data_IF_397608099226
#
_entry.id   IF_397608099226
#
_cell.length_a   1.000
_cell.length_b   1.000
_cell.length_c   1.000
_cell.angle_alpha   90.00
_cell.angle_beta   90.00
_cell.angle_gamma   90.00
#
_symmetry.space_group_name_H-M   'P 1'
#
loop_
_entity.id
_entity.type
_entity.pdbx_description
1 polymer ?
#
# COMPACT_ATOMS: atom_id res chain seq x y z
N UNK A 1 -3.18 24.94 49.44
CA UNK A 1 -3.88 24.49 48.51
C UNK A 1 -3.51 24.05 47.00
N UNK A 2 -2.98 25.67 46.37
CA UNK A 2 -2.46 24.93 45.19
C UNK A 2 -1.64 24.59 44.65
N UNK A 3 -0.24 24.59 45.73
CA UNK A 3 1.11 23.72 45.77
C UNK A 3 0.02 22.09 45.42
N UNK A 4 -0.45 21.54 46.36
CA UNK A 4 -0.70 20.48 47.05
C UNK A 4 -1.75 19.54 45.21
N UNK A 5 -2.74 20.81 44.62
CA UNK A 5 -3.42 20.61 43.09
C UNK A 5 -2.21 20.33 42.17
N UNK A 6 -1.19 20.99 42.09
CA UNK A 6 -0.72 20.94 41.06
C UNK A 6 0.29 19.37 41.31
N UNK A 7 0.61 19.42 42.38
CA UNK A 7 1.57 18.25 43.01
C UNK A 7 0.63 16.26 42.30
N UNK A 8 -0.74 16.69 42.84
CA UNK A 8 -1.41 15.66 42.29
C UNK A 8 -1.75 15.53 40.90
N UNK A 9 -2.02 16.77 40.34
CA UNK A 9 -1.79 16.67 38.63
C UNK A 9 -0.35 16.20 38.37
N UNK A 10 0.71 16.50 38.92
CA UNK A 10 1.92 16.43 38.05
C UNK A 10 2.13 14.27 38.23
N UNK A 11 1.46 13.98 39.50
CA UNK A 11 1.92 13.19 40.02
C UNK A 11 0.67 11.81 38.85
N UNK A 12 -0.51 12.35 38.72
CA UNK A 12 -0.99 11.73 37.87
C UNK A 12 -1.15 11.52 36.39
N UNK A 13 -0.18 12.55 35.95
CA UNK A 13 0.28 12.74 34.77
C UNK A 13 1.85 11.92 34.61
N UNK A 14 2.19 11.71 35.37
CA UNK A 14 3.45 10.55 35.28
C UNK A 14 2.85 9.41 35.76
N UNK A 15 2.17 9.22 36.72
CA UNK A 15 1.65 8.20 36.82
C UNK A 15 0.72 7.60 35.13
N UNK A 16 0.28 8.28 34.28
CA UNK A 16 -0.38 8.22 32.94
C UNK A 16 0.35 8.15 31.83
N UNK A 17 1.25 8.45 32.20
CA UNK A 17 2.73 8.52 30.89
C UNK A 17 3.06 6.84 31.14
N UNK A 18 2.75 6.08 31.88
CA UNK A 18 3.57 4.96 31.99
C UNK A 18 2.80 3.59 31.53
N UNK A 19 1.74 3.77 30.74
CA UNK A 19 0.80 2.58 30.43
C UNK A 19 0.32 2.78 29.04
N UNK A 20 0.88 3.39 28.13
CA UNK A 20 0.43 3.47 27.08
C UNK A 20 1.58 2.64 26.04
N UNK A 21 1.86 1.36 26.12
CA UNK A 21 3.22 0.63 25.33
C UNK A 21 2.24 -0.48 24.72
N UNK A 22 3.05 -0.07 23.18
CA UNK A 22 1.91 -1.24 21.86
C UNK A 22 2.74 -1.70 21.21
N UNK A 23 2.98 -3.08 20.50
CA UNK A 23 3.97 -3.33 19.97
C UNK A 23 3.82 -2.83 18.23
N UNK A 24 4.74 -2.39 17.81
CA UNK A 24 4.91 -1.44 16.72
C UNK A 24 5.35 -2.32 15.59
N UNK A 25 5.27 -2.27 14.28
CA UNK A 25 5.40 -3.13 13.36
C UNK A 25 5.86 -1.99 12.09
N UNK A 26 6.47 -2.68 11.33
CA UNK A 26 6.67 -2.41 9.69
C UNK A 26 5.61 -2.61 8.86
N UNK A 27 4.84 -1.99 7.98
CA UNK A 27 4.47 -2.53 7.16
C UNK A 27 4.69 -3.27 5.56
N UNK A 28 4.53 -3.94 4.71
CA UNK A 28 4.79 -4.23 3.79
C UNK A 28 4.48 -3.73 2.59
N UNK A 29 5.06 -3.13 1.75
CA UNK A 29 4.49 -2.97 0.22
C UNK A 29 3.27 -4.30 -0.10
N UNK A 30 2.26 -3.47 -1.22
CA UNK A 30 1.45 -4.77 -1.86
C UNK A 30 2.05 -5.33 -3.05
N UNK A 31 2.79 -5.26 -3.19
CA UNK A 31 3.50 -6.20 -4.32
C UNK A 31 4.31 -6.93 -3.95
N UNK A 32 5.22 -6.76 -2.62
CA UNK A 32 5.54 -7.76 -1.73
C UNK A 32 4.46 -9.00 -1.06
N UNK A 33 3.41 -8.24 -0.40
CA UNK A 33 1.95 -9.29 0.03
C UNK A 33 2.17 -9.87 -0.95
N UNK A 34 1.41 -9.72 -2.52
CA UNK A 34 0.95 -10.60 -3.25
C UNK A 34 2.19 -11.48 -3.79
N UNK A 35 3.07 -10.69 -4.29
CA UNK A 35 4.02 -12.09 -4.47
C UNK A 35 4.75 -12.86 -3.29
N UNK A 36 4.31 -12.85 -2.05
CA UNK A 36 4.73 -13.97 -1.77
C UNK A 36 3.40 -14.75 -0.60
N UNK A 37 2.36 -14.41 -0.61
CA UNK A 37 1.02 -14.76 -0.73
C UNK A 37 1.05 -15.96 -1.43
N UNK A 38 0.75 -17.58 -1.38
CA UNK A 38 -0.01 -18.47 -1.80
C UNK A 38 -1.41 -18.94 -2.31
N UNK A 39 -2.57 -17.91 -1.20
CA UNK A 39 -3.59 -18.65 -1.84
C UNK A 39 -4.40 -16.67 -1.59
N UNK A 40 -5.01 -16.74 -2.66
CA UNK A 40 -6.38 -15.51 -2.86
C UNK A 40 -7.36 -16.11 -2.84
N UNK A 41 -7.98 -15.53 -1.38
CA UNK A 41 -9.59 -16.39 -1.14
C UNK A 41 -10.73 -14.86 -1.13
N UNK A 42 -12.05 -15.48 -1.28
CA UNK A 42 -13.08 -14.91 -0.75
C UNK A 42 -13.54 -15.52 0.72
N UNK A 43 -13.36 -14.90 1.94
CA UNK A 43 -13.80 -15.43 2.88
C UNK A 43 -14.83 -14.44 3.68
N UNK A 44 -15.75 -15.11 4.67
CA UNK A 44 -16.35 -14.74 5.64
C UNK A 44 -16.16 -15.09 7.01
N UNK A 45 -15.38 -14.63 8.22
CA UNK A 45 -15.12 -14.74 8.99
C UNK A 45 -16.17 -15.39 9.94
N UNK A 46 -16.36 -16.78 10.88
CA UNK A 46 -16.74 -17.48 11.50
C UNK A 46 -16.61 -16.92 12.93
N UNK A 47 -15.16 -17.31 13.18
CA UNK A 47 -14.71 -16.69 14.48
C UNK A 47 -13.69 -16.58 15.37
N UNK A 48 -13.35 -15.30 16.49
CA UNK A 48 -12.06 -14.82 16.61
C UNK A 48 -12.49 -15.23 17.58
N UNK A 49 -11.08 -16.21 18.59
CA UNK A 49 -10.97 -17.16 19.53
C UNK A 49 -9.31 -17.12 19.65
N UNK A 50 -9.35 -17.58 21.09
CA UNK A 50 -7.68 -17.79 21.59
C UNK A 50 -6.85 -18.14 20.68
N UNK A 51 -7.48 -19.41 19.58
CA UNK A 51 -6.21 -19.85 18.59
C UNK A 51 -6.55 -19.10 16.97
N UNK A 52 -7.22 -18.01 16.56
CA UNK A 52 -7.07 -17.28 16.10
C UNK A 52 -8.35 -16.96 15.25
N UNK A 53 -8.01 -16.26 13.46
CA UNK A 53 -9.42 -16.32 13.05
C UNK A 53 -9.83 -17.14 12.24
N UNK A 54 -11.20 -17.74 12.73
CA UNK A 54 -11.80 -19.18 11.93
C UNK A 54 -12.85 -18.50 10.62
N UNK A 55 -12.09 -18.82 9.75
CA UNK A 55 -12.58 -18.55 8.02
C UNK A 55 -13.62 -19.65 7.58
N UNK A 56 -14.76 -19.18 6.62
CA UNK A 56 -15.77 -20.11 5.62
C UNK A 56 -15.23 -19.36 4.39
N UNK A 57 -14.44 -20.62 3.48
CA UNK A 57 -14.29 -19.59 2.27
C UNK A 57 -15.22 -20.04 1.35
N UNK A 58 -15.52 -18.97 0.79
CA UNK A 58 -17.12 -18.51 -0.41
C UNK A 58 -15.96 -18.69 -1.74
N UNK A 59 -14.71 -18.39 -1.98
CA UNK A 59 -13.79 -18.51 -3.19
C UNK A 59 -12.70 -18.84 -3.22
N UNK A 60 -12.53 -18.92 -4.15
CA UNK A 60 -10.78 -19.68 -4.33
C UNK A 60 -10.46 -18.69 -6.47
N UNK A 61 -9.40 -17.98 -5.69
CA UNK A 61 -8.83 -17.38 -6.74
C UNK A 61 -7.63 -18.13 -7.21
N UNK A 62 -7.25 -18.62 -8.66
CA UNK A 62 -5.95 -19.18 -8.74
C UNK A 62 -5.89 -20.58 -9.04
N UNK A 63 -4.74 -21.01 -9.18
CA UNK A 63 -5.06 -22.35 -9.33
C UNK A 63 -5.34 -23.47 -7.89
N UNK A 64 -4.46 -23.09 -6.30
CA UNK A 64 -4.57 -23.10 -5.80
C UNK A 64 -5.88 -23.14 -4.63
N UNK A 65 -6.41 -24.22 -4.13
CA UNK A 65 -7.60 -24.25 -3.36
C UNK A 65 -7.39 -24.55 -1.84
N UNK A 66 -7.91 -23.81 -0.88
CA UNK A 66 -8.31 -24.18 0.21
C UNK A 66 -9.39 -25.07 0.73
N UNK A 67 -9.47 -25.68 1.80
CA UNK A 67 -10.34 -26.42 1.98
C UNK A 67 -11.74 -24.90 2.79
N UNK A 68 -12.85 -25.24 2.96
CA UNK A 68 -14.30 -24.73 3.36
C UNK A 68 -14.05 -23.91 4.34
N UNK A 69 -12.91 -24.67 5.38
CA UNK A 69 -12.93 -23.78 6.52
C UNK A 69 -10.73 -23.78 6.96
N UNK A 70 -11.03 -22.84 7.31
CA UNK A 70 -9.21 -22.40 7.79
C UNK A 70 -9.03 -21.84 9.40
N UNK A 71 -7.92 -21.82 9.55
CA UNK A 71 -7.57 -20.68 10.66
C UNK A 71 -6.26 -20.04 10.56
N UNK A 72 -6.29 -19.03 10.42
CA UNK A 72 -5.60 -18.06 10.57
C UNK A 72 -5.17 -17.67 12.07
N UNK A 73 -3.54 -18.05 12.29
CA UNK A 73 -2.98 -17.66 13.54
C UNK A 73 -1.44 -17.92 13.85
N UNK A 74 -1.16 -16.35 12.63
CA UNK A 74 -0.16 -15.82 12.31
C UNK A 74 0.14 -14.81 11.75
N UNK A 75 1.41 -14.43 11.65
CA UNK A 75 1.70 -13.24 10.66
C UNK A 75 2.55 -13.90 9.83
N UNK A 76 3.05 -13.55 8.63
CA UNK A 76 3.80 -14.27 7.48
C UNK A 76 5.04 -13.01 7.19
N UNK A 77 4.57 -11.79 7.55
CA UNK A 77 5.46 -10.65 6.68
C UNK A 77 5.70 -9.77 8.28
N UNK A 78 5.22 -9.88 9.07
CA UNK A 78 5.41 -9.11 10.51
C UNK A 78 6.80 -8.92 11.33
N UNK A 79 7.47 -7.27 10.70
CA UNK A 79 8.72 -7.25 11.43
C UNK A 79 8.03 -6.12 12.73
N UNK A 80 8.43 -6.38 13.88
CA UNK A 80 8.16 -5.77 14.85
C UNK A 80 9.67 -5.06 15.08
N UNK A 81 9.02 -3.02 14.75
CA UNK A 81 9.97 -2.05 15.38
C UNK A 81 9.97 -1.86 16.90
N UNK A 82 8.96 -2.25 17.47
CA UNK A 82 9.17 -2.20 19.25
C UNK A 82 8.37 -2.99 19.78
N UNK A 83 9.02 -3.88 20.94
CA UNK A 83 8.27 -4.82 21.42
C UNK A 83 8.14 -4.43 22.85
N UNK A 84 6.67 -3.65 23.34
CA UNK A 84 6.71 -2.81 24.80
C UNK A 84 5.46 -3.35 25.67
N UNK A 85 4.43 -4.17 25.06
CA UNK A 85 2.91 -4.81 26.01
C UNK A 85 2.19 -5.11 25.36
N UNK A 86 2.01 -4.48 24.45
CA UNK A 86 0.04 -4.99 23.90
C UNK A 86 0.65 -5.85 22.70
N UNK A 87 0.26 -7.38 22.80
CA UNK A 87 0.54 -8.37 21.30
C UNK A 87 -0.28 -7.57 19.86
N UNK A 88 0.30 -7.90 19.20
CA UNK A 88 -0.26 -7.84 17.86
C UNK A 88 -1.96 -8.66 18.15
N UNK A 89 -2.55 -8.28 17.39
CA UNK A 89 -4.03 -8.95 17.36
C UNK A 89 -5.16 -8.55 16.13
N UNK A 90 -5.68 -9.12 15.75
CA UNK A 90 -6.92 -9.63 14.71
C UNK A 90 -7.89 -8.51 14.91
N UNK A 91 -8.48 -7.81 14.11
CA UNK A 91 -9.68 -6.80 13.93
C UNK A 91 -10.45 -7.04 13.33
N UNK A 92 -11.37 -8.30 13.15
CA UNK A 92 -12.03 -8.36 12.88
C UNK A 92 -13.45 -9.14 13.06
N UNK A 93 -14.30 -8.76 12.35
CA UNK A 93 -16.03 -8.78 13.02
C UNK A 93 -16.37 -10.55 12.53
N UNK A 94 -16.83 -11.19 13.55
CA UNK A 94 -17.86 -12.35 13.13
C UNK A 94 -18.93 -11.90 12.06
N UNK A 95 -19.19 -12.26 11.00
CA UNK A 95 -19.59 -12.47 9.76
C UNK A 95 -19.33 -11.60 8.57
N UNK A 96 -18.30 -10.57 8.45
CA UNK A 96 -17.19 -9.96 7.89
C UNK A 96 -17.24 -10.65 6.80
N UNK A 97 -17.36 -10.40 5.38
CA UNK A 97 -16.83 -10.87 4.58
C UNK A 97 -15.25 -10.34 3.49
N UNK A 98 -14.32 -10.77 3.74
CA UNK A 98 -12.92 -9.77 3.51
C UNK A 98 -12.30 -10.78 2.45
N UNK A 99 -11.76 -10.29 1.53
CA UNK A 99 -11.00 -11.19 0.44
C UNK A 99 -9.38 -11.08 1.40
N UNK A 100 -9.07 -12.21 1.24
CA UNK A 100 -7.58 -12.03 2.02
C UNK A 100 -6.50 -12.74 0.86
N UNK A 101 -4.92 -12.31 1.11
CA UNK A 101 -3.97 -13.19 0.52
C UNK A 101 -3.05 -13.88 1.70
N UNK A 102 -3.12 -15.33 1.83
CA UNK A 102 -2.61 -16.03 2.70
C UNK A 102 -1.37 -16.83 2.53
N UNK A 103 -0.48 -17.20 3.65
CA UNK A 103 0.51 -17.69 3.78
C UNK A 103 0.39 -19.08 3.83
N UNK A 104 1.18 -20.42 3.97
CA UNK A 104 0.89 -21.64 4.12
C UNK A 104 2.01 -21.89 5.60
N UNK A 105 1.79 -22.08 6.91
CA UNK A 105 2.47 -21.95 7.93
C UNK A 105 3.21 -23.48 8.01
N UNK A 106 4.27 -23.48 9.00
CA UNK A 106 4.54 -25.07 9.19
C UNK A 106 3.50 -25.90 9.74
N UNK A 107 3.08 -25.31 10.72
CA UNK A 107 1.73 -25.61 11.34
C UNK A 107 0.47 -26.91 10.54
N UNK A 108 0.64 -25.88 9.51
CA UNK A 108 -0.38 -26.38 8.48
C UNK A 108 -1.51 -25.39 8.18
N UNK A 109 -1.85 -24.56 9.29
CA UNK A 109 -2.65 -23.18 9.48
C UNK A 109 -2.33 -21.86 8.38
N UNK A 110 -2.86 -21.18 8.32
CA UNK A 110 -2.42 -19.77 7.71
C UNK A 110 -1.99 -18.40 8.56
N UNK A 111 -1.20 -17.86 7.71
CA UNK A 111 -0.99 -16.33 8.44
C UNK A 111 -1.72 -15.22 7.12
N UNK A 112 -2.11 -14.26 7.62
CA UNK A 112 -1.56 -12.86 6.74
C UNK A 112 -0.72 -12.07 6.95
N UNK A 113 -0.36 -11.28 6.24
CA UNK A 113 1.57 -10.77 6.28
C UNK A 113 1.67 -10.00 7.60
N UNK A 114 0.32 -9.11 7.90
CA UNK A 114 0.41 -8.53 9.39
C UNK A 114 -0.92 -7.98 9.73
N UNK A 115 -1.22 -7.07 11.03
CA UNK A 115 -2.18 -6.44 11.10
C UNK A 115 -3.21 -5.65 10.78
N UNK A 116 -3.01 -5.50 9.56
CA UNK A 116 -3.82 -4.19 9.42
C UNK A 116 -3.42 -4.34 7.46
N UNK A 117 -2.60 -5.50 6.62
CA UNK A 117 -2.52 -5.49 5.50
C UNK A 117 -2.95 -7.10 5.05
N UNK A 118 -3.04 -7.00 3.79
CA UNK A 118 -3.40 -8.61 2.98
C UNK A 118 -4.73 -9.22 2.88
N UNK A 119 -5.72 -8.39 3.15
CA UNK A 119 -6.62 -8.50 3.07
C UNK A 119 -7.68 -7.73 3.07
N UNK A 120 -8.91 -7.50 1.85
CA UNK A 120 -9.68 -6.13 2.02
C UNK A 120 -11.21 -6.49 2.14
N UNK A 121 -11.69 -5.52 2.87
CA UNK A 121 -13.39 -5.48 3.48
C UNK A 121 -14.06 -5.60 2.35
N UNK A 122 -15.19 -6.55 2.19
CA UNK A 122 -16.45 -6.30 1.49
C UNK A 122 -17.39 -5.93 1.73
N UNK A 123 -17.93 -4.44 1.34
CA UNK A 123 -19.26 -4.11 2.16
C UNK A 123 -20.67 -4.85 1.85
N UNK A 124 -21.55 -3.84 2.48
CA UNK A 124 -22.99 -4.45 1.77
C UNK A 124 -23.64 -3.53 0.80
N UNK A 125 -22.18 -2.70 0.17
CA UNK A 125 -22.80 -2.34 -1.54
C UNK A 125 -22.16 -2.96 -2.32
N UNK A 126 -21.77 -3.98 -1.90
CA UNK A 126 -20.26 -4.62 -3.22
C UNK A 126 -19.29 -4.28 -3.52
N UNK A 127 -18.89 -2.81 -2.58
CA UNK A 127 -17.48 -2.29 -2.63
C UNK A 127 -16.23 -3.19 -1.68
N UNK A 128 -15.26 -2.51 -2.49
CA UNK A 128 -14.17 -2.89 -1.58
C UNK A 128 -13.23 -2.59 -1.33
N UNK A 129 -12.88 -2.63 0.05
CA UNK A 129 -12.06 -1.28 0.81
C UNK A 129 -10.25 -1.92 -0.26
N UNK A 130 -9.63 -1.76 -1.44
CA UNK A 130 -8.78 -2.17 -1.69
C UNK A 130 -7.65 -1.42 -1.60
N UNK A 131 -6.42 -2.23 -1.40
CA UNK A 131 -4.81 -1.53 -0.98
C UNK A 131 -4.58 -2.12 -2.38
N UNK A 132 -3.85 -1.23 -3.16
CA UNK A 132 -3.19 -1.45 -4.35
C UNK A 132 -2.00 -1.18 -4.25
N UNK A 133 -1.22 -0.29 -3.18
CA UNK A 133 0.00 0.42 -2.84
C UNK A 133 0.23 0.01 -1.63
N UNK A 134 0.22 0.49 -0.31
CA UNK A 134 0.31 0.37 0.47
C UNK A 134 -1.01 0.09 1.55
N UNK A 135 -0.80 -0.25 2.45
CA UNK A 135 -1.90 -0.99 3.93
C UNK A 135 -3.07 0.36 3.78
N UNK A 136 -2.43 1.51 4.28
CA UNK A 136 -2.58 2.72 4.85
C UNK A 136 -3.46 3.70 3.07
N UNK A 137 -3.54 3.48 1.87
CA UNK A 137 -3.78 3.39 1.32
C UNK A 137 -5.31 2.48 0.91
N UNK A 138 -6.53 2.99 0.83
CA UNK A 138 -7.41 2.21 0.49
C UNK A 138 -8.37 2.91 -0.65
N UNK A 139 -9.11 2.20 -1.40
CA UNK A 139 -9.72 2.75 -2.43
C UNK A 139 -10.88 1.73 -2.31
N UNK A 140 -12.31 2.97 -2.08
CA UNK A 140 -13.70 2.32 -2.83
C UNK A 140 -13.66 1.62 -3.94
N UNK A 141 -13.80 0.39 -4.12
CA UNK A 141 -13.46 -0.12 -5.46
C UNK A 141 -15.00 -1.02 -5.77
N UNK A 142 -15.37 -0.88 -6.64
CA UNK A 142 -16.99 -2.37 -6.69
C UNK A 142 -16.07 -3.51 -7.49
N UNK A 143 -17.18 -4.64 -6.47
CA UNK A 143 -16.31 -5.62 -6.22
C UNK A 143 -15.73 -6.06 -7.76
N UNK A 144 -16.50 -6.34 -9.07
CA UNK A 144 -16.30 -6.84 -10.32
C UNK A 144 -14.80 -6.40 -11.06
N UNK A 145 -14.61 -5.35 -10.60
CA UNK A 145 -13.35 -4.10 -10.66
C UNK A 145 -12.30 -4.60 -9.93
N UNK A 146 -12.39 -4.66 -8.72
CA UNK A 146 -11.62 -5.48 -7.77
C UNK A 146 -11.05 -6.80 -8.01
N UNK A 147 -12.41 -7.71 -8.25
CA UNK A 147 -12.21 -9.04 -8.69
C UNK A 147 -11.32 -9.12 -10.06
N UNK A 148 -11.59 -8.20 -10.84
CA UNK A 148 -10.98 -8.31 -12.14
C UNK A 148 -9.31 -8.00 -12.16
N UNK A 149 -9.18 -6.93 -11.64
CA UNK A 149 -7.42 -6.19 -11.33
C UNK A 149 -7.06 -7.19 -10.36
N UNK A 150 -7.41 -7.58 -9.32
CA UNK A 150 -6.68 -8.23 -8.39
C UNK A 150 -6.54 -10.09 -9.35
N UNK A 151 -7.69 -10.52 -9.42
CA UNK A 151 -7.24 -11.80 -10.06
C UNK A 151 -6.15 -11.67 -11.46
N UNK A 152 -5.83 -10.87 -12.35
CA UNK A 152 -5.22 -9.95 -13.30
C UNK A 152 -3.58 -10.15 -12.40
N UNK A 153 -3.95 -9.32 -11.27
CA UNK A 153 -2.27 -9.04 -10.66
C UNK A 153 -1.49 -10.36 -10.30
N UNK A 154 -2.54 -11.45 -9.38
CA UNK A 154 -2.16 -12.62 -8.70
C UNK A 154 -1.70 -13.34 -10.13
N UNK A 155 -2.54 -13.23 -10.80
CA UNK A 155 -1.84 -14.31 -12.44
C UNK A 155 -0.78 -13.80 -12.41
N UNK A 156 -0.54 -12.78 -12.86
CA UNK A 156 0.80 -12.25 -13.58
C UNK A 156 1.68 -12.32 -12.81
N UNK A 157 1.80 -12.47 -11.13
CA UNK A 157 2.62 -12.82 -10.12
C UNK A 157 2.77 -14.51 -9.85
N UNK A 158 1.93 -15.20 -10.15
CA UNK A 158 1.96 -16.67 -9.98
C UNK A 158 2.06 -17.08 -11.63
N UNK A 159 2.92 -16.64 -12.69
CA UNK A 159 2.99 -17.16 -13.84
C UNK A 159 1.57 -17.83 -13.95
N UNK A 160 0.41 -17.52 -14.21
CA UNK A 160 -1.06 -17.95 -14.65
C UNK A 160 -1.58 -17.21 -16.03
N UNK A 161 -2.19 -17.80 -16.55
CA UNK A 161 -2.98 -17.26 -18.02
C UNK A 161 -3.86 -16.14 -17.06
N UNK A 162 -4.23 -15.04 -17.65
CA UNK A 162 -5.34 -14.26 -17.38
C UNK A 162 -5.87 -13.05 -19.06
N UNK A 163 -6.50 -12.71 -18.67
CA UNK A 163 -7.49 -11.26 -19.47
C UNK A 163 -6.73 -10.26 -19.76
N UNK A 164 -5.62 -9.95 -20.15
CA UNK A 164 -4.63 -8.96 -20.99
C UNK A 164 -5.73 -7.79 -21.50
N UNK A 165 -6.80 -8.20 -22.08
CA UNK A 165 -7.24 -7.61 -22.72
C UNK A 165 -8.56 -6.53 -21.93
N UNK A 166 -9.31 -7.40 -21.01
CA UNK A 166 -9.72 -6.67 -19.70
C UNK A 166 -9.48 -5.63 -18.62
N UNK A 167 -8.07 -6.35 -18.35
CA UNK A 167 -7.68 -5.10 -17.75
C UNK A 167 -7.14 -4.17 -18.24
N UNK A 168 -6.38 -4.16 -19.59
CA UNK A 168 -5.80 -2.96 -20.57
C UNK A 168 -7.15 -1.66 -20.91
N UNK A 169 -8.40 -2.53 -21.38
CA UNK A 169 -9.41 -1.91 -21.32
C UNK A 169 -10.27 -1.08 -20.46
N UNK A 170 -9.62 -1.69 -19.25
CA UNK A 170 -10.28 -0.56 -17.77
C UNK A 170 -8.77 0.78 -17.64
N UNK A 171 -8.00 0.10 -18.01
CA UNK A 171 -6.61 1.17 -17.75
C UNK A 171 -6.89 2.10 -18.34
N UNK A 172 -7.06 1.89 -19.82
CA UNK A 172 -7.38 2.97 -21.00
C UNK A 172 -8.43 3.66 -20.83
N UNK A 173 -9.45 3.37 -20.00
CA UNK A 173 -10.93 3.90 -19.84
C UNK A 173 -10.42 5.29 -19.09
N UNK A 174 -10.14 4.58 -17.39
CA UNK A 174 -9.56 5.45 -16.44
C UNK A 174 -8.31 6.67 -16.95
N UNK A 175 -7.32 6.06 -17.42
CA UNK A 175 -5.98 6.62 -17.67
C UNK A 175 -6.47 8.08 -19.01
N UNK A 176 -7.18 7.83 -19.86
CA UNK A 176 -8.04 8.51 -20.98
C UNK A 176 -8.74 10.21 -19.77
N UNK A 177 -9.27 9.49 -19.19
CA UNK A 177 -9.96 10.78 -18.30
C UNK A 177 -8.93 11.92 -17.62
N UNK A 178 -9.31 13.03 -17.45
CA UNK A 178 -8.35 14.08 -16.38
C UNK A 178 -8.44 13.74 -15.54
N UNK A 179 -7.26 14.02 -14.32
CA UNK A 179 -7.17 13.64 -13.31
C UNK A 179 -7.86 13.97 -12.25
N UNK A 180 -9.04 13.14 -11.39
CA UNK A 180 -10.44 13.77 -10.45
C UNK A 180 -9.64 13.98 -9.52
N UNK A 181 -10.14 14.97 -8.66
CA UNK A 181 -10.42 15.47 -7.34
C UNK A 181 -11.04 14.35 -6.23
N UNK A 182 -11.03 15.07 -5.22
CA UNK A 182 -12.05 14.59 -3.89
C UNK A 182 -13.70 14.88 -3.79
N UNK A 183 -13.60 15.52 -4.75
CA UNK A 183 -15.32 15.98 -4.71
C UNK A 183 -16.20 15.03 -4.85
N UNK A 184 -17.23 15.09 -3.90
CA UNK A 184 -17.96 13.96 -4.09
C UNK A 184 -18.50 13.38 -5.32
N UNK A 185 -18.77 14.15 -6.44
CA UNK A 185 -18.99 13.81 -7.91
C UNK A 185 -18.07 13.10 -8.57
N UNK A 186 -16.86 13.07 -8.28
CA UNK A 186 -15.29 12.75 -8.25
C UNK A 186 -15.12 11.76 -7.82
N UNK A 187 -15.08 11.36 -6.62
CA UNK A 187 -13.95 10.33 -5.66
C UNK A 187 -14.23 9.18 -6.18
N UNK A 188 -15.18 8.22 -7.01
CA UNK A 188 -15.23 7.26 -7.23
C UNK A 188 -14.11 7.11 -8.52
N UNK A 189 -14.53 8.32 -9.34
CA UNK A 189 -13.46 8.28 -10.53
C UNK A 189 -12.04 8.64 -10.16
N UNK A 190 -11.90 9.16 -9.08
CA UNK A 190 -10.58 8.98 -8.73
C UNK A 190 -10.12 7.88 -8.24
N UNK A 191 -10.77 6.95 -7.22
CA UNK A 191 -10.39 5.90 -7.03
C UNK A 191 -10.36 4.69 -7.90
N UNK A 192 -10.74 4.47 -9.04
CA UNK A 192 -10.81 4.01 -10.03
C UNK A 192 -9.44 4.14 -11.08
N UNK A 193 -9.15 5.91 -10.93
CA UNK A 193 -8.16 6.04 -11.50
C UNK A 193 -6.58 5.59 -10.65
N UNK A 194 -6.92 5.75 -9.59
CA UNK A 194 -5.95 5.33 -8.41
C UNK A 194 -5.73 3.66 -8.88
N UNK A 195 -6.75 2.65 -8.83
CA UNK A 195 -6.66 1.44 -9.03
C UNK A 195 -6.07 1.19 -10.49
N UNK A 196 -6.01 1.79 -11.67
CA UNK A 196 -5.63 1.66 -12.82
C UNK A 196 -4.22 2.18 -12.50
N UNK A 197 -3.54 3.25 -12.31
CA UNK A 197 -1.98 3.49 -12.30
C UNK A 197 -1.56 2.28 -11.86
N UNK A 198 -2.12 1.54 -10.90
CA UNK A 198 -1.13 1.02 -9.43
C UNK A 198 -1.43 -0.61 -10.30
N UNK A 199 -2.36 -0.41 -11.38
CA UNK A 199 -2.51 -2.12 -11.83
C UNK A 199 -1.63 -1.83 -13.35
N UNK A 200 -1.71 -1.14 -13.53
CA UNK A 200 -0.26 -0.95 -14.62
C UNK A 200 0.66 -1.01 -14.23
N UNK A 201 1.29 -0.84 -13.29
CA UNK A 201 2.61 -0.72 -12.37
C UNK A 201 2.71 -2.19 -11.92
N UNK A 202 1.85 -2.97 -11.10
CA UNK A 202 2.16 -4.46 -10.58
C UNK A 202 2.01 -5.24 -11.63
N UNK A 203 1.56 -4.42 -12.88
CA UNK A 203 1.31 -5.88 -14.16
C UNK A 203 2.88 -5.68 -14.89
N UNK A 204 3.74 -4.45 -15.02
CA UNK A 204 4.67 -4.31 -15.16
C UNK A 204 4.20 -3.55 -16.92
N UNK A 205 2.98 -3.41 -17.05
CA UNK A 205 2.85 -2.60 -17.91
C UNK A 205 3.02 -1.28 -18.44
N UNK A 206 4.18 -0.40 -19.28
CA UNK A 206 4.36 0.66 -19.75
C UNK A 206 2.92 1.10 -20.25
N UNK A 207 2.67 2.61 -19.83
CA UNK A 207 1.77 3.71 -20.43
C UNK A 207 2.54 4.61 -20.87
N UNK A 208 2.57 5.47 -22.18
CA UNK A 208 3.13 6.38 -23.19
C UNK A 208 3.15 7.63 -21.77
N UNK A 209 4.52 8.39 -21.69
CA UNK A 209 4.58 9.55 -20.57
C UNK A 209 3.21 10.48 -20.86
N UNK A 210 2.98 11.02 -22.28
CA UNK A 210 1.99 11.84 -22.48
C UNK A 210 0.53 11.53 -22.60
N UNK A 211 0.30 10.15 -21.49
CA UNK A 211 -0.80 9.55 -20.89
C UNK A 211 -1.69 10.25 -19.32
N UNK A 212 0.20 9.64 -19.29
CA UNK A 212 -0.08 9.63 -17.56
C UNK A 212 0.50 11.10 -17.20
N UNK A 213 1.68 11.66 -17.44
CA UNK A 213 2.35 12.87 -17.42
C UNK A 213 1.36 13.64 -16.70
N UNK A 214 -0.48 14.05 -17.12
CA UNK A 214 -1.25 14.91 -16.64
C UNK A 214 -1.53 14.56 -14.96
N UNK A 215 -0.98 13.28 -14.92
CA UNK A 215 -1.43 12.97 -13.01
C UNK A 215 -0.16 13.29 -12.91
N UNK A 216 0.68 13.12 -12.79
CA UNK A 216 2.44 13.81 -12.52
C UNK A 216 1.78 15.36 -12.06
N UNK A 217 1.28 15.52 -12.60
CA UNK A 217 1.13 16.93 -12.61
C UNK A 217 0.16 17.90 -12.15
N UNK A 218 -0.61 16.59 -11.47
CA UNK A 218 -1.97 17.64 -10.77
C UNK A 218 -2.12 17.83 -9.80
N UNK A 219 -2.65 18.40 -8.64
CA UNK A 219 -2.28 18.74 -7.35
C UNK A 219 -2.99 17.69 -6.29
N UNK A 220 -2.88 16.62 -7.18
CA UNK A 220 -3.38 15.13 -6.08
C UNK A 220 -2.44 14.54 -6.00
N UNK A 221 -1.77 14.27 -4.30
CA UNK A 221 -0.93 13.35 -4.40
C UNK A 221 -1.11 11.91 -4.75
N UNK A 222 -2.01 11.57 -4.28
CA UNK A 222 -1.98 9.91 -4.87
C UNK A 222 -1.94 9.65 -6.16
N UNK A 223 -2.23 10.98 -7.43
CA UNK A 223 -2.11 10.43 -8.79
C UNK A 223 -0.72 10.72 -8.94
N UNK A 224 -0.15 12.22 -8.33
CA UNK A 224 1.38 12.02 -8.37
C UNK A 224 1.84 11.30 -7.71
N UNK A 225 2.07 10.12 -6.91
CA UNK A 225 2.82 9.13 -6.52
C UNK A 225 2.13 7.94 -7.39
N UNK A 226 1.33 7.96 -8.07
CA UNK A 226 0.62 6.51 -9.17
C UNK A 226 1.45 6.64 -10.05
N UNK A 227 1.61 7.85 -10.73
CA UNK A 227 1.88 7.94 -12.25
C UNK A 227 3.22 8.28 -11.85
N UNK A 228 4.03 8.89 -11.23
CA UNK A 228 5.44 8.95 -10.88
C UNK A 228 6.22 7.63 -10.99
N UNK A 229 5.33 6.53 -10.34
CA UNK A 229 5.72 4.99 -9.74
C UNK A 229 5.81 4.05 -10.99
N UNK A 230 4.45 4.39 -11.92
CA UNK A 230 4.56 3.86 -13.30
C UNK A 230 5.65 4.60 -14.01
N UNK A 231 5.80 5.71 -14.06
CA UNK A 231 7.00 6.26 -15.10
C UNK A 231 8.37 5.57 -15.37
N UNK A 232 8.58 4.45 -13.59
CA UNK A 232 9.73 3.79 -14.21
C UNK A 232 9.44 2.25 -14.52
N UNK A 233 8.73 2.09 -15.44
CA UNK A 233 8.64 1.42 -16.51
C UNK A 233 8.89 1.62 -18.16
N UNK A 234 8.71 3.18 -18.15
CA UNK A 234 9.11 3.73 -19.45
C UNK A 234 10.57 4.11 -18.89
N UNK A 235 11.66 3.23 -19.87
CA UNK A 235 13.69 3.21 -19.75
C UNK A 235 13.79 4.16 -21.84
N UNK A 236 13.15 5.90 -21.07
CA UNK A 236 13.38 6.59 -22.62
C UNK A 236 14.37 7.88 -21.79
N UNK A 237 14.25 8.92 -22.62
CA UNK A 237 15.04 9.65 -22.07
C UNK A 237 14.25 10.82 -21.36
N UNK A 238 13.39 11.14 -22.29
CA UNK A 238 12.27 12.22 -21.62
C UNK A 238 11.71 11.56 -20.61
N UNK A 239 10.98 10.56 -20.01
CA UNK A 239 10.90 10.31 -18.98
C UNK A 239 11.92 10.16 -18.10
N UNK A 240 13.52 9.97 -18.19
CA UNK A 240 14.12 9.99 -16.86
C UNK A 240 14.63 11.78 -16.65
N UNK A 241 14.34 12.36 -17.70
CA UNK A 241 14.74 14.15 -17.42
C UNK A 241 13.05 14.64 -16.79
N UNK A 242 12.21 14.11 -16.91
CA UNK A 242 11.13 14.66 -16.80
C UNK A 242 10.89 14.09 -15.27
N UNK A 243 11.58 13.06 -14.75
CA UNK A 243 11.64 12.40 -13.49
C UNK A 243 12.89 13.57 -12.61
N UNK A 244 14.04 13.72 -13.10
CA UNK A 244 15.07 13.99 -12.74
C UNK A 244 14.75 15.50 -12.32
N UNK A 245 13.56 16.14 -13.49
CA UNK A 245 13.39 17.76 -13.02
C UNK A 245 12.61 17.96 -11.83
N UNK A 246 11.27 16.94 -11.77
CA UNK A 246 10.34 16.52 -10.80
C UNK A 246 10.94 16.61 -9.68
N UNK A 247 12.04 16.05 -9.60
CA UNK A 247 13.06 15.72 -8.01
C UNK A 247 13.64 16.78 -7.71
N UNK A 248 13.56 17.90 -8.46
CA UNK A 248 14.08 19.48 -8.48
C UNK A 248 13.27 20.27 -8.16
N UNK A 249 12.00 20.19 -8.47
CA UNK A 249 10.84 20.94 -8.05
C UNK A 249 10.49 21.05 -6.68
N UNK A 250 10.74 22.40 -6.37
CA UNK A 250 10.36 22.69 -5.01
C UNK A 250 8.59 22.83 -4.86
N UNK A 251 8.05 22.52 -5.86
CA UNK A 251 6.58 22.37 -5.68
C UNK A 251 6.06 21.01 -5.11
N UNK A 252 6.90 20.26 -5.14
CA UNK A 252 6.70 18.53 -5.16
C UNK A 252 7.26 18.47 -3.74
N UNK A 253 6.67 17.67 -3.05
CA UNK A 253 6.66 17.19 -1.84
C UNK A 253 7.98 15.90 -1.42
N UNK A 254 8.01 15.87 -0.51
CA UNK A 254 9.18 15.02 -0.09
C UNK A 254 9.29 13.38 -0.22
N UNK A 255 7.60 12.79 -0.27
CA UNK A 255 7.29 11.72 -0.37
C UNK A 255 6.91 11.38 -1.73
N UNK A 256 7.03 12.66 -2.73
CA UNK A 256 6.98 12.57 -4.11
C UNK A 256 8.14 12.61 -5.12
N UNK A 257 8.63 12.92 -4.22
CA UNK A 257 10.49 12.98 -4.38
C UNK A 257 10.80 12.01 -4.58
N UNK A 258 11.16 11.14 -3.60
CA UNK A 258 11.50 9.85 -3.15
C UNK A 258 10.88 8.34 -3.77
N UNK A 259 9.53 8.87 -4.59
CA UNK A 259 8.91 8.01 -4.95
C UNK A 259 9.63 7.76 -6.67
N UNK A 260 9.63 9.40 -6.73
CA UNK A 260 10.63 9.47 -8.26
C UNK A 260 11.84 9.44 -8.37
N UNK A 261 12.54 9.46 -7.05
CA UNK A 261 14.04 9.16 -7.02
C UNK A 261 14.00 7.32 -7.26
N UNK A 262 13.21 6.37 -6.63
CA UNK A 262 13.43 5.17 -6.60
C UNK A 262 13.12 4.71 -8.01
N UNK A 263 11.95 5.51 -8.98
CA UNK A 263 11.17 5.58 -10.22
C UNK A 263 13.17 5.59 -11.30
N UNK A 264 13.50 6.69 -10.84
CA UNK A 264 14.42 6.98 -11.76
C UNK A 264 15.67 6.18 -10.98
N UNK A 265 15.98 5.57 -9.90
CA UNK A 265 16.67 4.46 -9.87
C UNK A 265 16.78 3.37 -10.63
N UNK A 266 15.53 2.71 -11.05
CA UNK A 266 15.46 1.33 -11.64
C UNK A 266 15.48 1.90 -13.35
N UNK A 267 15.38 2.89 -14.01
CA UNK A 267 16.07 2.98 -15.41
C UNK A 267 16.73 4.07 -15.67
N UNK A 268 16.95 4.97 -14.51
CA UNK A 268 18.51 6.26 -14.84
C UNK A 268 19.47 5.40 -15.18
N UNK A 269 19.67 4.32 -15.34
CA UNK A 269 21.38 3.91 -15.44
C UNK A 269 22.72 4.57 -14.69
N UNK A 270 23.13 4.58 -14.89
CA UNK A 270 24.67 5.09 -14.06
C UNK A 270 24.85 6.69 -14.43
N UNK A 271 24.13 7.45 -15.43
CA UNK A 271 24.51 8.73 -15.40
C UNK A 271 23.33 9.59 -14.50
N UNK A 272 21.97 8.75 -14.86
CA UNK A 272 21.17 9.63 -13.89
C UNK A 272 21.34 9.15 -11.91
N UNK A 273 21.96 8.27 -11.80
CA UNK A 273 22.70 7.95 -10.72
C UNK A 273 23.69 8.38 -10.10
N UNK A 274 24.75 9.17 -11.06
CA UNK A 274 25.66 10.25 -10.97
C UNK A 274 24.58 11.65 -10.96
N UNK A 275 23.88 11.85 -11.45
CA UNK A 275 22.94 12.58 -11.35
C UNK A 275 22.20 13.13 -10.33
N UNK A 276 21.79 12.21 -9.64
CA UNK A 276 21.15 12.35 -8.24
C UNK A 276 22.19 12.43 -6.94
N UNK A 277 23.47 11.65 -7.21
CA UNK A 277 24.46 11.56 -6.12
C UNK A 277 25.15 12.89 -6.15
N UNK A 278 25.24 13.80 -7.12
CA UNK A 278 25.04 15.39 -7.61
C UNK A 278 24.74 16.25 -6.68
N UNK A 279 23.00 15.71 -6.69
CA UNK A 279 21.77 16.88 -5.95
C UNK A 279 21.63 16.94 -4.86
N UNK A 280 22.14 15.38 -3.92
CA UNK A 280 21.71 14.86 -2.86
C UNK A 280 22.06 15.77 -1.54
N UNK A 281 23.04 16.71 -1.92
CA UNK A 281 22.88 17.98 -0.40
C UNK A 281 21.86 19.01 -0.70
N UNK A 282 21.41 18.90 -2.11
CA UNK A 282 20.37 20.13 -2.40
C UNK A 282 19.17 19.54 -1.90
N UNK A 283 19.00 18.40 -1.85
CA UNK A 283 17.53 17.67 -1.04
C UNK A 283 17.24 17.67 0.25
N UNK A 284 15.90 17.65 0.84
CA UNK A 284 15.68 17.88 1.95
C UNK A 284 16.17 16.54 2.72
N UNK A 285 16.44 16.70 3.82
CA UNK A 285 16.77 15.48 4.65
C UNK A 285 15.42 14.78 6.00
N UNK A 286 14.74 15.88 5.37
CA UNK A 286 13.18 15.84 6.19
C UNK A 286 12.83 14.59 6.38
N UNK A 287 12.52 14.02 7.09
CA UNK A 287 11.36 12.25 7.01
C UNK A 287 10.45 13.02 6.38
N UNK A 288 9.92 12.01 6.09
CA UNK A 288 8.66 11.86 5.26
C UNK A 288 7.62 10.71 5.74
N UNK A 289 6.21 10.62 5.44
CA UNK A 289 5.70 9.31 5.69
C UNK A 289 4.26 9.19 4.85
N UNK A 290 3.66 8.13 5.47
CA UNK A 290 2.17 7.87 4.69
C UNK A 290 1.41 9.21 5.90
N UNK A 291 0.99 10.38 5.02
CA UNK A 291 -0.13 10.74 5.70
C UNK A 291 -1.09 10.62 5.18
N UNK A 292 -2.04 10.60 6.47
CA UNK A 292 -3.67 10.11 7.04
C UNK A 292 -3.68 10.66 8.37
N UNK A 293 -5.11 10.69 8.57
CA UNK A 293 -5.75 10.73 10.01
C UNK A 293 -6.12 9.80 10.42
N UNK A 294 -5.93 8.42 10.29
CA UNK A 294 -6.69 7.25 10.31
C UNK A 294 -5.19 6.10 10.71
N UNK A 295 -4.05 6.22 10.89
CA UNK A 295 -3.22 5.52 10.95
C UNK A 295 -3.37 4.93 12.19
N UNK A 296 -3.26 3.07 12.14
CA UNK A 296 -3.00 2.70 13.40
C UNK A 296 -1.63 2.96 13.84
N UNK A 297 -1.74 3.76 15.31
CA UNK A 297 -0.84 4.55 15.85
C UNK A 297 0.51 3.40 16.05
N UNK A 298 0.59 2.51 16.15
CA UNK A 298 1.51 1.24 16.23
C UNK A 298 2.51 0.70 14.90
N UNK A 299 2.01 1.55 13.60
CA UNK A 299 2.31 1.01 12.33
C UNK A 299 3.68 2.34 12.45
N UNK A 300 4.63 1.52 12.38
CA UNK A 300 5.93 2.24 12.06
C UNK A 300 6.94 2.74 11.43
N UNK A 301 6.25 2.04 10.06
CA UNK A 301 7.08 1.83 8.64
C UNK A 301 7.68 3.10 8.68
N UNK A 302 9.07 3.51 8.69
CA UNK A 302 9.82 4.40 8.33
C UNK A 302 10.16 4.41 6.67
N UNK A 303 9.88 5.97 6.27
CA UNK A 303 10.05 6.26 5.26
C UNK A 303 11.27 7.36 4.26
N UNK A 304 12.63 6.89 4.08
CA UNK A 304 13.18 7.83 3.87
C UNK A 304 13.10 9.16 3.65
N UNK A 305 13.92 9.76 3.58
CA UNK A 305 14.09 11.51 3.14
C UNK A 305 14.50 11.55 1.93
N UNK A 306 13.93 12.00 0.59
CA UNK A 306 14.88 12.53 -0.31
C UNK A 306 16.36 12.46 -0.73
N UNK A 307 17.19 12.76 0.41
CA UNK A 307 18.31 12.49 0.27
C UNK A 307 18.93 11.38 0.85
N UNK A 308 18.25 10.81 1.81
CA UNK A 308 18.33 9.31 2.42
C UNK A 308 18.19 8.60 1.04
N UNK A 309 16.77 8.60 0.33
CA UNK A 309 16.33 7.60 -0.98
C UNK A 309 18.22 7.78 -2.06
N UNK A 310 18.52 9.04 -1.99
CA UNK A 310 19.51 9.19 -3.05
C UNK A 310 20.99 8.22 -2.34
N UNK A 311 20.91 8.55 -0.92
CA UNK A 311 22.20 7.45 -0.27
C UNK A 311 22.03 6.46 -0.47
N UNK A 312 20.81 5.65 -0.51
CA UNK A 312 20.86 4.04 -0.55
C UNK A 312 20.59 3.80 -2.34
N UNK A 313 21.34 4.61 -3.16
CA UNK A 313 21.68 4.43 -4.30
C UNK A 313 22.96 3.83 -4.66
N UNK A 314 23.71 4.58 -3.48
CA UNK A 314 25.75 3.82 -3.57
C UNK A 314 25.80 3.06 -3.07
#
# INVERSE_FOLDING_TARGET
MRKIKILIILIVSIACQNTLQAETWDEPWQKEIIQKAEYFVLANVIELDSLGVHLEILQNFGQNKLPNKVLINGFSLLNLGSSSGQGVHYDFEKGQKLYFLLTKKEDGNFAIPTPTSGFAVLDEENNVYATYRHSYHQALIPKDIYEMTYQTIWNYYHNLEYDKNSVMEFINEQIKKEPAGFEENEISTFFLQHASLETAYLLDIPIELSRIEKFANSDNFHSKVSSVQLMSLLDDQVTKEFLFEFIQSENNDNFEKVIAIWSLKKIGGKEYKDKLIGIADLLSDEETGFGGNLMDPRIGTSFPSPREAVKEIE
#
